data_IF_357126429164
#
_entry.id   IF_357126429164
#
_cell.length_a   1.000
_cell.length_b   1.000
_cell.length_c   1.000
_cell.angle_alpha   90.00
_cell.angle_beta   90.00
_cell.angle_gamma   90.00
#
_symmetry.space_group_name_H-M   'P 1'
#
loop_
_entity.id
_entity.type
_entity.pdbx_description
1 polymer ?
#
# COMPACT_ATOMS: atom_id res chain seq x y z
N UNK A 1 -9.56 12.47 23.62
CA UNK A 1 -9.99 11.44 23.49
C UNK A 1 -9.10 10.83 22.70
N UNK A 2 -8.99 9.60 22.94
CA UNK A 2 -7.56 8.41 22.69
C UNK A 2 -8.18 8.22 21.00
N UNK A 3 -7.67 8.63 19.97
CA UNK A 3 -7.38 8.25 18.76
C UNK A 3 -6.72 7.03 18.66
N UNK A 4 -7.43 5.68 18.35
CA UNK A 4 -7.28 4.21 18.15
C UNK A 4 -5.71 3.68 17.35
N UNK A 5 -5.87 4.61 16.28
CA UNK A 5 -4.94 5.29 15.69
C UNK A 5 -4.01 5.36 15.54
N UNK A 6 -2.29 5.78 15.57
CA UNK A 6 -1.25 6.89 15.15
C UNK A 6 -0.88 6.77 13.89
N UNK A 7 -0.76 8.26 13.41
CA UNK A 7 -0.05 8.53 12.05
C UNK A 7 1.29 9.54 12.20
N UNK A 8 2.34 9.04 11.15
CA UNK A 8 3.53 9.52 11.18
C UNK A 8 3.72 10.13 9.57
N UNK A 9 3.86 11.42 9.47
CA UNK A 9 4.66 11.74 8.02
C UNK A 9 5.65 10.87 7.82
N UNK A 10 5.95 10.67 6.60
CA UNK A 10 7.21 9.63 6.26
C UNK A 10 8.28 10.61 5.61
N UNK A 11 7.26 11.96 4.89
CA UNK A 11 8.22 12.84 4.49
C UNK A 11 7.58 14.09 4.45
N UNK A 12 8.26 15.68 4.45
CA UNK A 12 7.58 16.43 4.69
C UNK A 12 6.05 16.77 3.84
N UNK A 13 5.20 17.19 4.70
CA UNK A 13 3.66 16.87 4.14
C UNK A 13 3.03 17.96 4.40
N UNK A 14 2.36 18.74 3.99
CA UNK A 14 1.02 19.55 4.36
C UNK A 14 -0.08 19.15 4.48
N UNK A 15 -0.69 19.55 5.10
CA UNK A 15 -2.45 19.07 5.65
C UNK A 15 -3.53 19.77 5.37
N UNK A 16 -4.50 19.37 4.98
CA UNK A 16 -5.64 20.43 5.47
C UNK A 16 -6.90 19.49 6.46
N UNK A 17 -7.27 19.69 7.61
CA UNK A 17 -7.95 19.94 8.64
C UNK A 17 -9.13 19.59 8.32
N UNK A 18 -10.66 18.83 8.28
CA UNK A 18 -11.42 19.05 8.30
C UNK A 18 -12.48 18.59 9.70
N UNK A 19 -13.08 19.49 10.35
CA UNK A 19 -13.46 19.11 12.18
C UNK A 19 -15.12 18.67 11.19
N UNK A 20 -14.89 17.49 12.52
CA UNK A 20 -16.47 16.64 12.61
C UNK A 20 -17.55 17.46 12.08
N UNK A 21 -17.90 18.81 12.41
CA UNK A 21 -18.62 19.98 12.29
C UNK A 21 -18.91 20.09 10.99
N UNK A 22 -17.68 20.45 10.02
CA UNK A 22 -17.50 20.87 9.10
C UNK A 22 -18.28 19.71 7.62
N UNK A 23 -17.95 18.44 8.58
CA UNK A 23 -17.86 17.42 7.70
C UNK A 23 -20.27 16.99 7.85
N UNK A 24 -20.50 17.31 8.70
CA UNK A 24 -21.96 17.23 9.18
C UNK A 24 -22.58 18.32 8.50
N UNK A 25 -22.08 19.67 8.15
CA UNK A 25 -22.71 20.97 7.80
C UNK A 25 -22.64 20.45 6.22
N UNK A 26 -21.50 19.87 5.67
CA UNK A 26 -21.41 19.89 3.98
C UNK A 26 -22.20 18.77 3.65
N UNK A 27 -22.19 17.70 4.21
CA UNK A 27 -23.30 16.49 3.76
C UNK A 27 -24.69 16.85 4.18
N UNK A 28 -25.00 17.36 5.36
CA UNK A 28 -26.35 18.58 5.08
C UNK A 28 -26.79 19.30 4.06
N UNK A 29 -25.84 19.84 3.29
CA UNK A 29 -26.21 20.78 2.18
C UNK A 29 -26.00 20.33 1.24
N UNK A 30 -24.77 18.61 1.19
CA UNK A 30 -25.09 18.44 -0.13
C UNK A 30 -25.37 16.69 0.41
N UNK A 31 -26.48 16.10 0.34
CA UNK A 31 -26.33 14.34 0.72
C UNK A 31 -25.85 13.73 -0.23
N UNK A 32 -25.81 14.13 -1.67
CA UNK A 32 -25.12 13.33 -2.61
C UNK A 32 -23.80 12.76 -1.95
N UNK A 33 -22.67 13.55 -1.40
CA UNK A 33 -22.05 13.57 -0.67
C UNK A 33 -21.58 12.51 0.50
N UNK A 34 -23.05 12.31 1.01
CA UNK A 34 -22.90 11.41 1.63
C UNK A 34 -22.91 9.43 0.97
N UNK A 35 -23.69 9.63 -0.16
CA UNK A 35 -23.41 8.33 -1.00
C UNK A 35 -22.22 8.09 -1.64
N UNK A 36 -21.41 9.11 -1.51
CA UNK A 36 -19.61 8.96 -2.34
C UNK A 36 -18.79 8.22 -0.80
N UNK A 37 -19.30 8.72 0.65
CA UNK A 37 -18.41 8.53 1.34
C UNK A 37 -19.11 7.07 2.02
N UNK A 38 -20.34 6.48 1.72
CA UNK A 38 -20.61 5.46 1.92
C UNK A 38 -20.07 4.25 1.00
N UNK A 39 -19.59 4.64 -0.32
CA UNK A 39 -19.38 3.54 -1.51
C UNK A 39 -17.54 3.92 -1.10
N UNK A 40 -17.30 4.91 -0.65
CA UNK A 40 -15.55 4.49 -0.26
C UNK A 40 -15.50 4.20 0.80
N UNK A 41 -16.48 4.08 2.27
CA UNK A 41 -16.47 3.15 2.95
C UNK A 41 -16.11 1.52 2.69
N UNK A 42 -17.35 1.28 2.33
CA UNK A 42 -17.38 0.09 1.51
C UNK A 42 -16.47 -0.46 0.62
N UNK A 43 -16.09 0.63 -0.26
CA UNK A 43 -14.68 -0.26 -1.07
C UNK A 43 -13.36 -0.46 -0.31
N UNK A 44 -13.59 0.49 1.12
CA UNK A 44 -12.34 0.61 1.77
C UNK A 44 -12.86 -1.08 2.75
N UNK A 45 -13.65 -1.56 3.17
CA UNK A 45 -13.61 -2.76 3.61
C UNK A 45 -13.70 -3.90 2.88
N UNK A 46 -14.16 -4.00 1.87
CA UNK A 46 -13.76 -5.06 0.89
C UNK A 46 -11.90 -5.03 0.53
N UNK A 47 -11.50 -3.95 0.44
CA UNK A 47 -9.92 -3.96 0.25
C UNK A 47 -9.21 -4.61 1.57
N UNK A 48 -9.58 -4.22 2.98
CA UNK A 48 -9.22 -4.67 3.91
C UNK A 48 -9.29 -6.54 4.01
N UNK A 49 -10.82 -6.77 3.73
CA UNK A 49 -10.90 -8.08 3.63
C UNK A 49 -10.21 -9.07 2.70
N UNK A 50 -10.11 -8.35 1.57
CA UNK A 50 -8.69 -8.77 0.83
C UNK A 50 -7.21 -9.04 1.55
N UNK A 51 -7.01 -7.93 1.82
CA UNK A 51 -5.46 -7.76 2.37
C UNK A 51 -5.64 -9.06 3.40
N UNK A 52 -6.47 -9.25 4.34
CA UNK A 52 -6.93 -10.23 5.51
C UNK A 52 -6.62 -11.44 5.00
N UNK A 53 -6.99 -12.17 3.63
CA UNK A 53 -7.10 -13.38 3.13
C UNK A 53 -5.96 -13.51 2.64
N UNK A 54 -4.91 -12.48 2.45
CA UNK A 54 -3.34 -12.64 1.93
C UNK A 54 -2.29 -12.31 2.89
N UNK A 55 -2.70 -11.91 3.92
CA UNK A 55 -1.88 -11.84 5.30
C UNK A 55 -2.48 -13.82 6.00
N UNK A 56 -3.66 -13.90 5.64
CA UNK A 56 -3.58 -15.78 6.55
C UNK A 56 -2.86 -16.52 5.68
N UNK A 57 -3.35 -16.82 4.16
CA UNK A 57 -2.81 -17.78 3.62
C UNK A 57 -2.29 -17.40 2.40
N UNK A 58 -1.04 -16.31 2.12
CA UNK A 58 -0.64 -16.02 1.29
C UNK A 58 1.00 -16.20 1.58
N UNK A 59 1.86 -17.17 0.38
CA UNK A 59 2.83 -17.46 0.20
C UNK A 59 3.81 -15.52 0.85
N UNK A 60 5.03 -15.52 1.36
CA UNK A 60 6.21 -14.68 1.65
C UNK A 60 5.78 -13.91 0.19
N UNK A 61 6.41 -14.90 -1.07
CA UNK A 61 6.47 -14.77 -2.39
C UNK A 61 5.21 -13.41 -2.80
N UNK A 62 4.19 -14.38 -2.24
CA UNK A 62 2.84 -13.81 -3.41
C UNK A 62 2.49 -12.45 -2.01
N UNK A 63 2.41 -12.44 -1.12
CA UNK A 63 2.91 -11.31 -0.07
C UNK A 63 3.59 -9.91 -1.17
N UNK A 64 4.44 -10.34 -1.22
CA UNK A 64 5.63 -9.19 -1.24
C UNK A 64 5.61 -8.62 -2.90
N UNK A 65 4.90 -9.70 -4.00
CA UNK A 65 4.36 -9.37 -5.29
C UNK A 65 3.48 -8.74 -5.42
N UNK A 66 2.06 -8.98 -4.56
CA UNK A 66 1.09 -8.05 -4.29
C UNK A 66 1.23 -6.49 -3.85
N UNK A 67 2.21 -6.59 -2.82
CA UNK A 67 2.80 -5.44 -2.77
C UNK A 67 3.15 -4.33 -3.37
N UNK A 68 4.17 -5.03 -4.17
CA UNK A 68 5.11 -4.22 -5.00
C UNK A 68 4.29 -3.57 -6.08
N UNK A 69 3.21 -4.92 -6.88
CA UNK A 69 2.27 -4.12 -7.53
C UNK A 69 1.19 -3.31 -7.33
N UNK A 70 0.97 -3.02 -5.94
CA UNK A 70 0.47 -1.91 -5.56
C UNK A 70 0.92 -1.20 -5.45
N UNK A 71 2.20 -0.86 -4.48
CA UNK A 71 2.82 0.42 -4.86
C UNK A 71 3.48 0.91 -6.11
N UNK A 72 3.11 0.16 -6.83
CA UNK A 72 3.48 0.78 -8.40
C UNK A 72 2.36 1.27 -9.44
N UNK A 73 1.30 1.48 -8.53
CA UNK A 73 -0.06 1.79 -9.34
C UNK A 73 -0.73 2.98 -8.33
N UNK A 74 0.56 3.44 -7.06
CA UNK A 74 0.52 4.74 -5.76
C UNK A 74 1.17 5.57 -6.66
N UNK A 75 1.36 7.04 -5.61
CA UNK A 75 2.30 8.01 -5.76
C UNK A 75 3.62 7.56 -5.19
N UNK A 76 4.06 6.26 -4.82
CA UNK A 76 4.94 5.69 -4.45
C UNK A 76 6.37 5.59 -5.80
N UNK A 77 5.73 5.95 -7.14
CA UNK A 77 6.46 5.19 -8.35
C UNK A 77 6.98 6.94 -8.66
N UNK A 78 8.45 7.23 -8.54
CA UNK A 78 8.94 8.30 -9.21
C UNK A 78 8.80 8.50 -10.98
N UNK A 79 9.03 9.39 -11.77
CA UNK A 79 9.41 9.47 -12.94
C UNK A 79 10.02 8.89 -13.44
N UNK A 80 10.68 7.92 -12.61
CA UNK A 80 11.05 6.80 -13.85
C UNK A 80 10.49 4.79 -13.38
N UNK A 81 9.95 5.84 -12.84
CA UNK A 81 8.57 4.13 -12.61
C UNK A 81 9.41 2.95 -11.31
N UNK A 82 9.76 3.78 -10.64
CA UNK A 82 10.38 2.99 -9.38
C UNK A 82 9.85 3.71 -7.86
N UNK A 83 9.59 2.24 -7.41
CA UNK A 83 9.21 2.65 -6.07
C UNK A 83 10.13 2.54 -5.03
N UNK A 84 10.04 3.77 -4.21
CA UNK A 84 10.92 4.21 -3.29
C UNK A 84 10.57 4.22 -1.85
N UNK A 85 11.15 3.03 -0.79
CA UNK A 85 10.60 2.41 0.09
C UNK A 85 11.36 1.97 1.09
N UNK A 86 11.47 1.94 2.14
CA UNK A 86 12.18 1.50 3.06
C UNK A 86 12.06 0.30 3.24
N UNK A 87 13.45 -0.85 3.30
CA UNK A 87 12.63 -2.06 3.75
C UNK A 87 11.78 -2.20 4.88
N UNK A 88 12.05 -1.90 5.94
CA UNK A 88 11.78 -1.90 7.00
C UNK A 88 9.90 -1.58 7.20
N UNK A 89 10.04 -0.42 6.37
CA UNK A 89 8.76 0.59 6.10
C UNK A 89 7.76 -1.62 5.20
N UNK A 90 8.47 -1.20 4.37
CA UNK A 90 7.76 -2.26 3.15
C UNK A 90 7.40 -3.84 4.04
N UNK A 91 8.18 -4.47 4.52
CA UNK A 91 8.33 -5.40 6.08
C UNK A 91 7.01 -5.23 6.42
N UNK A 92 6.93 -3.90 7.61
CA UNK A 92 5.92 -4.08 8.05
C UNK A 92 4.38 -3.89 7.25
N UNK A 93 4.98 -3.41 5.80
CA UNK A 93 3.26 -3.23 5.18
C UNK A 93 2.06 -4.93 4.84
N UNK A 94 3.57 -5.21 4.62
CA UNK A 94 3.29 -7.15 4.33
C UNK A 94 3.34 -7.95 5.29
N UNK A 95 4.01 -7.48 6.52
CA UNK A 95 3.29 -8.17 8.01
C UNK A 95 4.94 -9.49 7.47
N UNK A 96 5.75 -9.48 7.31
CA UNK A 96 6.98 -10.16 7.65
C UNK A 96 7.96 -9.62 8.05
N UNK A 97 8.67 -10.01 8.47
CA UNK A 97 10.19 -10.42 8.87
C UNK A 97 11.38 -9.41 7.76
N UNK A 98 11.99 -8.44 7.88
CA UNK A 98 12.60 -7.82 7.42
C UNK A 98 13.30 -8.71 6.24
N UNK A 99 14.09 -9.92 7.17
CA UNK A 99 15.49 -10.45 6.52
C UNK A 99 14.41 -11.32 4.84
N UNK A 100 13.37 -12.08 5.74
CA UNK A 100 12.25 -12.47 4.90
C UNK A 100 12.03 -12.21 3.77
N UNK A 101 12.46 -10.42 4.01
CA UNK A 101 11.77 -9.86 2.29
C UNK A 101 12.87 -9.58 2.23
N UNK A 102 14.27 -8.99 2.10
CA UNK A 102 15.41 -9.01 1.74
C UNK A 102 15.56 -10.15 0.84
N UNK A 103 15.48 -11.99 1.31
CA UNK A 103 15.65 -12.88 0.58
C UNK A 103 14.79 -12.66 -0.43
N UNK A 104 13.28 -12.81 -0.38
CA UNK A 104 12.32 -12.92 -1.51
C UNK A 104 12.86 -11.77 -2.42
N UNK A 105 13.00 -10.74 -2.57
CA UNK A 105 13.34 -9.57 -3.20
C UNK A 105 14.34 -9.61 -3.76
N UNK A 106 15.67 -11.25 -3.31
CA UNK A 106 16.91 -10.89 -4.12
C UNK A 106 16.39 -12.40 -5.19
N UNK A 107 15.22 -13.12 -4.50
CA UNK A 107 15.23 -14.24 -5.83
C UNK A 107 14.08 -13.96 -6.89
N UNK A 108 13.72 -12.77 -6.83
CA UNK A 108 12.57 -12.27 -7.15
C UNK A 108 13.86 -11.26 -8.66
N UNK A 109 15.36 -10.62 -8.06
CA UNK A 109 16.08 -10.05 -9.18
C UNK A 109 16.67 -11.08 -9.83
N UNK A 110 16.86 -12.39 -9.47
CA UNK A 110 18.02 -13.37 -9.83
C UNK A 110 16.75 -13.91 -10.99
N UNK A 111 15.49 -13.92 -10.73
CA UNK A 111 14.43 -14.16 -11.60
C UNK A 111 14.10 -13.62 -12.56
N UNK A 112 14.86 -12.13 -12.60
CA UNK A 112 14.36 -11.10 -13.57
C UNK A 112 13.16 -10.57 -13.65
N UNK A 113 12.29 -10.63 -12.30
CA UNK A 113 11.04 -10.06 -12.20
C UNK A 113 10.73 -8.07 -11.61
N UNK A 114 12.22 -8.31 -10.94
CA UNK A 114 12.62 -6.79 -10.72
C UNK A 114 13.92 -5.85 -10.52
N UNK A 115 14.42 -5.14 -10.40
CA UNK A 115 15.74 -5.06 -10.17
C UNK A 115 15.62 -3.89 -8.79
N UNK A 116 16.90 -4.12 -8.07
CA UNK A 116 16.83 -3.70 -6.69
C UNK A 116 18.20 -2.66 -6.91
N UNK A 117 17.77 -1.04 -6.65
CA UNK A 117 18.72 -0.31 -6.36
C UNK A 117 18.77 -0.02 -5.24
N UNK A 118 19.66 0.67 -4.38
CA UNK A 118 20.04 1.09 -2.92
C UNK A 118 18.67 1.18 -2.21
N UNK A 119 18.01 2.46 -2.66
CA UNK A 119 16.62 2.97 -2.26
C UNK A 119 15.37 2.52 -2.99
N UNK A 120 15.50 2.13 -4.19
CA UNK A 120 14.50 1.65 -4.77
C UNK A 120 14.16 0.50 -5.62
N UNK A 121 13.02 0.00 -5.74
CA UNK A 121 12.71 -1.12 -6.65
C UNK A 121 12.49 -0.81 -7.60
N UNK A 122 12.41 -1.33 -9.13
CA UNK A 122 12.19 -1.22 -10.54
C UNK A 122 10.85 -2.10 -10.78
N UNK A 123 9.97 -2.15 -11.06
CA UNK A 123 9.21 -3.94 -11.68
C UNK A 123 9.73 -3.84 -13.18
N UNK A 124 10.28 -5.12 -13.38
CA UNK A 124 11.16 -5.90 -14.59
C UNK A 124 9.58 -6.37 -15.71
N UNK A 125 9.23 -7.57 -14.46
CA UNK A 125 7.99 -8.32 -15.29
C UNK A 125 6.68 -8.08 -14.46
N UNK A 126 6.16 -7.03 -14.92
CA UNK A 126 4.74 -7.22 -13.96
C UNK A 126 4.05 -7.90 -14.50
N UNK A 127 3.73 -8.94 -15.50
CA UNK A 127 3.16 -9.83 -16.17
C UNK A 127 3.29 -11.40 -15.08
N UNK A 128 4.81 -11.63 -14.94
CA UNK A 128 5.12 -12.57 -14.01
C UNK A 128 4.97 -12.23 -12.25
N UNK A 129 5.30 -11.58 -12.24
CA UNK A 129 4.51 -10.94 -10.83
C UNK A 129 3.25 -11.24 -10.85
N UNK A 130 2.12 -10.83 -11.15
CA UNK A 130 0.96 -11.41 -11.19
C UNK A 130 0.49 -12.58 -11.17
N UNK A 131 1.53 -13.29 -11.59
CA UNK A 131 0.81 -14.94 -11.19
C UNK A 131 2.29 -15.76 -10.53
N UNK A 132 2.54 -15.10 -9.55
CA UNK A 132 2.79 -15.54 -8.40
C UNK A 132 2.42 -16.12 -7.23
N UNK A 133 2.23 -17.32 -6.99
CA UNK A 133 1.50 -17.48 -5.99
C UNK A 133 1.74 -17.69 -4.67
#
# INVERSE_FOLDING_TARGET
MAHFENSKAITTTQLYKITKNEIIEITKNNPSIIYEFIDLLASNLIDVKEQLILLAYGSVRKKTAITLLKLATTNFVNSENKITISRSNLAKSIGIAKETLIRTLHDFKVEKLIEIEPKSIKLINKKKLLKIQ
#
